data_IF_135194132143
#
_entry.id   IF_135194132143
#
_cell.length_a   1.000
_cell.length_b   1.000
_cell.length_c   1.000
_cell.angle_alpha   90.00
_cell.angle_beta   90.00
_cell.angle_gamma   90.00
#
_symmetry.space_group_name_H-M   'P 1'
#
loop_
_entity.id
_entity.type
_entity.pdbx_description
1 polymer ?
#
# COMPACT_ATOMS: atom_id res chain seq x y z
N UNK A 1 -2.12 -4.34 -0.04
CA UNK A 1 -3.89 -4.48 0.01
C UNK A 1 -3.80 -3.97 1.62
N UNK A 2 -4.13 -5.27 2.38
CA UNK A 2 -3.39 -5.33 4.03
C UNK A 2 -1.41 -5.09 3.65
N UNK A 3 -1.50 -4.26 3.57
CA UNK A 3 0.11 -4.28 3.93
C UNK A 3 0.90 -4.45 4.96
N UNK A 4 0.25 -3.87 6.40
CA UNK A 4 1.11 -4.18 7.44
C UNK A 4 0.90 -5.69 8.50
N UNK A 5 -0.25 -6.42 7.59
CA UNK A 5 -0.53 -7.73 8.10
C UNK A 5 -1.79 -7.57 9.32
N UNK A 6 -2.37 -6.31 9.43
CA UNK A 6 -3.20 -6.32 10.80
C UNK A 6 -4.55 -7.29 10.52
N UNK A 7 -4.76 -7.36 9.49
CA UNK A 7 -6.39 -8.13 8.89
C UNK A 7 -7.26 -6.88 8.20
N UNK A 8 -6.95 -5.85 8.25
CA UNK A 8 -7.76 -4.61 8.02
C UNK A 8 -7.16 -3.73 6.50
N UNK A 9 -8.09 -3.47 5.70
CA UNK A 9 -7.48 -2.95 4.76
C UNK A 9 -7.70 -1.57 4.85
N UNK A 10 -7.40 -0.49 5.58
CA UNK A 10 -7.35 0.94 5.99
C UNK A 10 -6.30 1.84 6.08
N UNK A 11 -6.28 3.27 6.71
CA UNK A 11 -5.54 4.16 6.83
C UNK A 11 -4.08 3.75 6.98
N UNK A 12 -3.90 2.70 7.79
CA UNK A 12 -2.66 2.31 8.61
C UNK A 12 -2.32 1.63 7.47
N UNK A 13 -2.73 0.58 6.30
CA UNK A 13 -1.76 0.26 5.33
C UNK A 13 -1.10 1.45 4.29
N UNK A 14 -1.59 2.74 4.46
CA UNK A 14 -1.31 3.60 3.25
C UNK A 14 -0.19 4.06 4.13
N UNK A 15 -0.21 4.27 5.45
CA UNK A 15 0.90 4.37 6.07
C UNK A 15 2.44 3.82 6.12
N UNK A 16 2.00 2.27 5.92
CA UNK A 16 2.99 0.90 5.95
C UNK A 16 3.75 1.56 4.44
N UNK A 17 2.37 1.66 3.12
CA UNK A 17 3.10 1.82 2.28
C UNK A 17 4.22 2.78 2.31
N UNK A 18 3.44 4.01 2.52
CA UNK A 18 4.37 5.27 2.23
C UNK A 18 5.83 4.97 3.48
N UNK A 19 5.99 4.49 4.67
CA UNK A 19 7.14 4.15 5.20
C UNK A 19 7.90 3.20 3.85
N UNK A 20 7.34 1.99 3.65
CA UNK A 20 8.21 1.46 2.59
C UNK A 20 8.77 2.26 1.49
N UNK A 21 8.22 3.63 0.91
CA UNK A 21 8.35 3.72 0.00
C UNK A 21 9.60 4.71 0.24
N UNK A 22 9.82 5.31 1.98
CA UNK A 22 10.51 6.34 2.16
C UNK A 22 12.19 5.21 2.47
N UNK A 23 12.17 4.24 2.55
CA UNK A 23 12.70 3.34 3.18
C UNK A 23 12.81 2.33 4.45
N UNK A 24 11.90 3.19 4.65
CA UNK A 24 12.19 3.10 6.84
C UNK A 24 11.30 1.96 7.01
N UNK A 25 10.49 0.97 6.08
CA UNK A 25 10.14 -0.22 6.65
C UNK A 25 10.08 -0.83 5.47
N UNK A 26 10.11 -2.33 5.44
CA UNK A 26 10.19 -3.18 4.03
C UNK A 26 9.29 -4.08 4.22
N UNK A 27 8.47 -4.15 2.84
CA UNK A 27 7.11 -5.10 3.01
C UNK A 27 7.38 -6.00 1.59
N UNK A 28 6.99 -7.21 1.24
CA UNK A 28 6.70 -7.79 -0.02
C UNK A 28 6.29 -6.73 -0.84
N UNK A 29 6.75 -7.12 -2.49
CA UNK A 29 6.68 -5.64 -3.61
C UNK A 29 5.10 -6.41 -4.19
N UNK A 30 4.59 -7.32 -3.75
CA UNK A 30 3.65 -8.16 -4.10
C UNK A 30 2.29 -7.63 -3.86
N UNK A 31 2.63 -7.10 -1.85
CA UNK A 31 1.88 -6.75 -1.19
C UNK A 31 1.42 -5.02 -1.51
N UNK A 32 2.78 -4.08 -2.13
CA UNK A 32 2.89 -2.93 -2.25
C UNK A 32 2.37 -2.35 -3.62
N UNK A 33 2.42 -3.34 -4.58
CA UNK A 33 1.93 -3.25 -5.71
C UNK A 33 0.35 -3.08 -5.93
N UNK A 34 -0.50 -2.62 -5.46
CA UNK A 34 -2.50 -2.22 -5.40
C UNK A 34 -2.34 -1.96 -6.64
N UNK A 35 -1.57 -1.21 -7.10
CA UNK A 35 -2.27 -1.24 -8.96
C UNK A 35 -1.88 -2.46 -9.82
N UNK A 36 -0.94 -3.34 -9.67
CA UNK A 36 -0.91 -4.19 -10.61
C UNK A 36 0.03 -3.44 -11.79
N UNK A 37 0.97 -2.64 -11.50
CA UNK A 37 1.22 -2.33 -13.26
C UNK A 37 2.78 -2.45 -12.53
N UNK A 38 3.16 -3.31 -12.03
CA UNK A 38 4.70 -3.48 -11.61
C UNK A 38 5.57 -3.21 -11.07
N UNK A 39 5.45 -1.93 -10.61
CA UNK A 39 6.28 -0.81 -10.35
C UNK A 39 5.25 -0.57 -8.95
N UNK A 40 6.24 -0.38 -7.49
CA UNK A 40 6.04 0.44 -6.29
C UNK A 40 6.24 1.48 -6.04
N UNK A 41 5.09 2.16 -6.14
CA UNK A 41 5.20 3.84 -6.63
C UNK A 41 4.21 4.53 -5.66
N UNK A 42 4.04 5.99 -5.59
CA UNK A 42 2.73 6.54 -5.34
C UNK A 42 1.79 6.43 -5.72
N UNK A 43 1.78 5.86 -6.92
CA UNK A 43 0.42 5.64 -7.41
C UNK A 43 -0.71 4.18 -6.82
N UNK A 44 0.50 3.45 -6.07
CA UNK A 44 -0.07 2.66 -5.37
C UNK A 44 -0.82 2.93 -4.20
N UNK A 45 0.13 4.21 -3.40
CA UNK A 45 -0.75 4.53 -2.28
C UNK A 45 -2.53 5.59 -3.18
N UNK A 46 -2.50 5.99 -4.15
CA UNK A 46 -3.59 6.29 -4.59
C UNK A 46 -4.56 5.44 -4.63
N UNK A 47 -4.05 4.22 -5.41
CA UNK A 47 -5.40 2.76 -5.58
C UNK A 47 -5.67 2.55 -4.41
N UNK A 48 -4.83 2.34 -3.28
CA UNK A 48 -4.99 2.29 -2.27
C UNK A 48 -6.37 2.76 -1.49
N UNK A 49 -6.13 4.12 -1.30
CA UNK A 49 -6.69 5.53 -1.05
C UNK A 49 -8.32 5.16 -1.96
N UNK A 50 -8.62 5.16 -3.09
CA UNK A 50 -9.40 4.31 -3.46
C UNK A 50 -10.31 3.58 -3.08
N UNK A 51 -9.37 2.11 -3.27
CA UNK A 51 -9.80 0.97 -2.58
C UNK A 51 -10.33 0.97 -1.01
N UNK A 52 -10.06 1.86 0.02
CA UNK A 52 -10.49 2.12 1.15
C UNK A 52 -11.73 2.94 1.13
N UNK A 53 -11.73 3.49 0.41
CA UNK A 53 -13.18 4.81 -0.38
C UNK A 53 -14.60 4.08 -0.81
N UNK A 54 -13.56 2.78 -1.64
CA UNK A 54 -15.02 1.99 -2.32
C UNK A 54 -15.38 2.59 -3.71
N UNK A 55 -14.16 3.36 -4.26
CA UNK A 55 -14.02 4.05 -5.60
C UNK A 55 -13.79 2.99 -6.27
#
# INVERSE_FOLDING_TARGET
GDINGDGEVNASDATALINHLLGTESYPTNLCDVNGDGEVNSSDVTALINKILGN
#
